data_IF_397601070811
#
_entry.id   IF_397601070811
#
_cell.length_a   1.000
_cell.length_b   1.000
_cell.length_c   1.000
_cell.angle_alpha   90.00
_cell.angle_beta   90.00
_cell.angle_gamma   90.00
#
_symmetry.space_group_name_H-M   'P 1'
#
loop_
_entity.id
_entity.type
_entity.pdbx_description
1 polymer ?
#
# COMPACT_ATOMS: atom_id res chain seq x y z
N UNK A 1 31.27 -42.07 -14.63
CA UNK A 1 30.65 -42.80 -13.28
C UNK A 1 31.29 -42.83 -11.95
N UNK A 2 31.83 -42.06 -11.82
CA UNK A 2 32.32 -41.86 -10.37
C UNK A 2 32.20 -40.56 -9.78
N UNK A 3 31.12 -40.93 -8.33
CA UNK A 3 30.90 -39.33 -7.64
C UNK A 3 31.77 -39.62 -6.19
N UNK A 4 32.16 -38.14 -5.84
CA UNK A 4 32.95 -37.98 -4.91
C UNK A 4 32.51 -36.46 -4.66
N UNK A 5 32.29 -35.94 -3.19
CA UNK A 5 32.53 -34.97 -2.90
C UNK A 5 31.88 -34.11 -2.52
N UNK A 6 31.39 -33.31 -1.06
CA UNK A 6 31.49 -32.40 -0.44
C UNK A 6 30.40 -31.37 -0.05
N UNK A 7 29.72 -31.48 1.15
CA UNK A 7 29.16 -30.67 1.59
C UNK A 7 29.29 -28.69 1.51
N UNK A 8 27.78 -28.60 1.32
CA UNK A 8 27.15 -26.87 1.74
C UNK A 8 25.84 -26.91 1.98
N UNK A 9 26.24 -26.47 4.02
CA UNK A 9 24.91 -26.44 4.54
C UNK A 9 24.46 -24.81 3.79
N UNK A 10 23.11 -24.49 3.19
CA UNK A 10 22.42 -23.58 3.35
C UNK A 10 21.13 -23.35 3.73
N UNK A 11 21.23 -23.28 4.94
CA UNK A 11 20.05 -22.43 5.46
C UNK A 11 19.58 -21.44 5.23
N UNK A 12 18.55 -21.00 4.39
CA UNK A 12 17.80 -19.71 5.02
C UNK A 12 16.90 -19.39 4.71
N UNK A 13 16.03 -20.04 5.86
CA UNK A 13 15.26 -19.62 6.78
C UNK A 13 14.15 -18.65 6.09
N UNK A 14 12.96 -19.10 5.88
CA UNK A 14 11.95 -19.05 6.84
C UNK A 14 12.12 -17.81 7.45
N UNK A 15 11.97 -16.70 6.34
CA UNK A 15 11.99 -15.28 7.01
C UNK A 15 11.34 -14.30 5.79
N UNK A 16 9.93 -14.88 5.35
CA UNK A 16 8.77 -13.66 5.60
C UNK A 16 8.65 -13.76 7.25
N UNK A 17 9.24 -13.18 7.70
CA UNK A 17 8.59 -12.56 8.72
C UNK A 17 8.52 -11.10 8.98
N UNK A 18 7.25 -11.18 9.22
CA UNK A 18 6.41 -9.59 8.56
C UNK A 18 7.29 -8.71 9.91
N UNK A 19 8.35 -7.96 9.77
CA UNK A 19 9.35 -7.60 10.48
C UNK A 19 8.60 -6.17 10.51
N UNK A 20 7.58 -5.58 11.68
CA UNK A 20 7.36 -4.73 12.39
C UNK A 20 6.30 -4.55 13.12
N UNK A 21 6.19 -5.38 13.71
CA UNK A 21 4.86 -5.42 14.35
C UNK A 21 4.97 -5.51 15.74
N UNK A 22 6.08 -5.43 16.45
CA UNK A 22 6.46 -5.47 17.71
C UNK A 22 7.00 -3.84 18.38
N UNK A 23 7.55 -3.03 17.26
CA UNK A 23 8.29 -2.16 17.89
C UNK A 23 7.18 -0.63 17.70
N UNK A 24 6.07 -1.08 16.61
CA UNK A 24 5.02 0.17 16.57
C UNK A 24 4.19 0.63 17.69
N UNK A 25 4.25 0.01 18.86
CA UNK A 25 3.06 0.35 20.15
C UNK A 25 3.36 1.81 20.74
N UNK A 26 4.23 2.09 20.66
CA UNK A 26 4.44 2.92 21.55
C UNK A 26 4.77 4.65 21.70
N UNK A 27 4.20 4.86 20.32
CA UNK A 27 4.20 6.24 19.75
C UNK A 27 3.25 7.07 18.91
N UNK A 28 2.42 5.80 19.14
CA UNK A 28 0.79 6.71 18.58
C UNK A 28 0.04 7.71 19.38
N UNK A 29 0.68 7.89 20.43
CA UNK A 29 0.03 8.81 21.30
C UNK A 29 -0.02 10.80 20.73
N UNK A 30 -0.58 11.13 20.18
CA UNK A 30 -0.65 12.49 19.50
C UNK A 30 -0.95 13.08 17.87
N UNK A 31 -1.04 11.74 17.38
CA UNK A 31 -1.72 12.13 15.69
C UNK A 31 -2.74 12.03 15.48
N UNK A 32 -3.43 13.37 15.31
CA UNK A 32 -4.93 12.84 14.61
C UNK A 32 -4.99 12.11 13.14
N UNK A 33 -5.84 11.39 13.33
CA UNK A 33 -6.16 10.17 12.47
C UNK A 33 -7.27 10.60 11.54
N UNK A 34 -7.95 11.92 11.70
CA UNK A 34 -8.48 12.49 10.82
C UNK A 34 -7.75 13.27 9.90
N UNK A 35 -8.26 12.86 8.87
CA UNK A 35 -7.81 13.38 7.29
C UNK A 35 -8.57 14.80 7.69
N UNK A 36 -7.78 16.32 6.90
CA UNK A 36 -7.86 17.36 6.54
C UNK A 36 -8.87 17.29 5.42
N UNK A 37 -10.21 18.23 5.70
CA UNK A 37 -10.53 18.20 4.37
C UNK A 37 -10.51 19.02 2.61
N UNK A 38 -9.26 19.60 2.82
CA UNK A 38 -8.30 19.60 1.64
C UNK A 38 -7.28 18.87 1.08
N UNK A 39 -7.44 17.85 2.01
CA UNK A 39 -7.33 16.00 1.50
C UNK A 39 -7.99 15.83 0.98
N UNK A 40 -9.42 15.23 0.89
CA UNK A 40 -10.44 14.67 0.62
C UNK A 40 -10.71 14.89 -0.50
N UNK A 41 -10.22 16.20 -0.98
CA UNK A 41 -10.71 16.38 -2.78
C UNK A 41 -9.21 16.59 -3.34
N UNK A 42 -9.38 16.42 -4.79
CA UNK A 42 -8.09 16.67 -5.89
C UNK A 42 -8.52 17.93 -5.81
N UNK A 43 -7.42 18.87 -6.54
CA UNK A 43 -6.80 20.40 -7.00
C UNK A 43 -8.04 20.71 -7.62
N UNK A 44 -8.73 19.88 -8.04
CA UNK A 44 -10.00 20.26 -9.42
C UNK A 44 -11.29 20.56 -8.31
N UNK A 45 -11.34 20.12 -7.17
CA UNK A 45 -12.55 19.61 -6.13
C UNK A 45 -13.15 18.35 -6.24
N UNK A 46 -12.72 17.24 -7.41
CA UNK A 46 -13.17 16.05 -7.24
C UNK A 46 -13.17 15.42 -5.94
N UNK A 47 -14.22 14.91 -5.15
CA UNK A 47 -14.38 14.03 -4.31
C UNK A 47 -13.05 12.46 -4.40
N UNK A 48 -12.05 12.38 -3.71
CA UNK A 48 -10.46 11.90 -3.32
C UNK A 48 -11.01 10.84 -2.47
N UNK A 49 -11.45 11.02 -0.94
CA UNK A 49 -11.42 9.94 -0.03
C UNK A 49 -12.63 9.17 -0.87
N UNK A 50 -12.61 7.68 -0.65
CA UNK A 50 -13.27 6.98 -1.85
C UNK A 50 -14.04 6.47 -0.24
N UNK A 51 -13.03 5.82 1.05
CA UNK A 51 -13.29 5.09 2.05
C UNK A 51 -12.49 5.22 3.25
N UNK A 52 -13.01 5.55 4.56
CA UNK A 52 -12.59 6.11 5.86
C UNK A 52 -12.90 4.99 6.35
N UNK A 53 -11.75 3.84 6.68
CA UNK A 53 -12.48 3.19 8.41
C UNK A 53 -12.73 3.95 9.53
N UNK A 54 -12.17 5.17 9.59
CA UNK A 54 -12.03 5.84 11.14
C UNK A 54 -10.87 4.85 11.93
N UNK A 55 -11.63 4.99 13.17
CA UNK A 55 -11.16 4.56 14.56
C UNK A 55 -11.29 2.98 14.71
N UNK A 56 -11.27 1.99 13.57
CA UNK A 56 -11.45 0.84 13.51
C UNK A 56 -10.44 -0.02 14.05
N UNK A 57 -10.00 -1.02 14.52
CA UNK A 57 -8.71 -2.05 14.79
C UNK A 57 -8.11 -2.20 13.44
N UNK A 58 -8.37 -1.48 12.21
CA UNK A 58 -7.75 -1.74 10.97
C UNK A 58 -7.89 -0.47 10.74
N UNK A 59 -7.13 1.03 10.53
CA UNK A 59 -7.80 1.91 10.17
C UNK A 59 -6.93 1.76 8.78
N UNK A 60 -7.88 1.65 7.73
CA UNK A 60 -7.95 1.96 6.16
C UNK A 60 -8.50 3.10 5.83
N UNK A 61 -8.18 3.40 4.84
CA UNK A 61 -8.77 4.67 3.79
C UNK A 61 -8.12 4.45 2.73
N UNK A 62 -9.49 4.57 1.55
CA UNK A 62 -9.17 4.79 -0.12
C UNK A 62 -8.85 5.71 -0.08
N UNK A 63 -8.26 6.22 -1.48
CA UNK A 63 -8.23 7.30 -1.94
C UNK A 63 -7.77 7.35 -3.52
N UNK A 64 -9.10 7.69 -4.28
CA UNK A 64 -9.12 7.02 -5.61
C UNK A 64 -10.71 8.68 -6.33
N UNK A 65 -10.63 8.63 -7.19
CA UNK A 65 -11.55 9.56 -8.34
C UNK A 65 -12.43 8.39 -8.70
N UNK A 66 -13.40 9.15 -8.66
CA UNK A 66 -14.58 8.05 -9.86
C UNK A 66 -14.16 8.06 -11.34
N UNK A 67 -13.61 8.64 -11.78
CA UNK A 67 -12.73 8.47 -13.21
C UNK A 67 -11.53 7.49 -13.15
N UNK A 68 -10.75 7.71 -12.10
CA UNK A 68 -9.57 6.70 -11.54
C UNK A 68 -10.95 5.03 -11.25
N UNK A 69 -11.33 5.16 -10.64
CA UNK A 69 -11.99 3.38 -10.53
C UNK A 69 -12.79 3.07 -11.68
N UNK A 70 -13.46 4.42 -12.64
CA UNK A 70 -13.80 3.66 -14.10
C UNK A 70 -12.73 3.22 -14.73
N UNK A 71 -10.97 3.83 -14.97
CA UNK A 71 -10.43 3.79 -15.86
C UNK A 71 -9.85 2.18 -15.09
N UNK A 72 -10.02 2.05 -14.02
CA UNK A 72 -9.25 0.54 -13.32
C UNK A 72 -10.07 -0.34 -13.90
N UNK A 73 -11.78 0.00 -13.87
CA UNK A 73 -12.30 -1.18 -14.41
C UNK A 73 -12.71 -1.54 -15.50
N UNK A 74 -11.84 -0.62 -16.14
CA UNK A 74 -11.91 -0.76 -18.00
C UNK A 74 -10.51 -1.11 -18.21
N UNK A 75 -9.33 -1.47 -17.14
CA UNK A 75 -7.94 -1.66 -17.10
C UNK A 75 -8.25 -3.50 -17.22
N UNK A 76 -7.72 -3.95 -18.50
CA UNK A 76 -7.31 -5.58 -18.95
C UNK A 76 -6.46 -5.78 -17.87
N UNK A 77 -5.51 -5.52 -17.13
CA UNK A 77 -4.35 -5.39 -16.17
C UNK A 77 -4.77 -4.54 -14.88
N UNK A 78 -4.22 -5.19 -13.85
CA UNK A 78 -4.21 -4.74 -12.67
C UNK A 78 -2.94 -4.83 -11.96
N UNK A 79 -2.20 -3.99 -12.04
CA UNK A 79 -0.56 -3.92 -10.89
C UNK A 79 -0.63 -3.26 -9.69
N UNK A 80 -0.20 -3.86 -8.64
CA UNK A 80 -0.18 -3.33 -7.09
C UNK A 80 1.13 -3.44 -6.90
N UNK A 81 0.92 -2.62 -6.39
CA UNK A 81 2.58 -2.62 -5.73
C UNK A 81 2.11 -2.03 -3.76
N UNK A 82 3.12 -2.40 -2.83
CA UNK A 82 3.25 -1.90 -1.70
C UNK A 82 4.12 -1.46 -0.92
N UNK A 83 4.26 0.26 -0.97
CA UNK A 83 5.22 0.70 0.33
C UNK A 83 5.82 0.66 1.21
N UNK A 84 6.28 0.18 2.06
CA UNK A 84 6.72 -0.35 3.62
C UNK A 84 7.56 0.77 4.02
N UNK A 85 8.57 1.33 3.42
CA UNK A 85 9.69 1.97 4.17
C UNK A 85 9.89 3.65 3.56
N UNK A 86 9.02 3.99 2.66
CA UNK A 86 9.57 5.28 2.14
C UNK A 86 8.33 6.35 2.44
N UNK A 87 6.97 5.42 3.61
CA UNK A 87 5.88 6.33 3.64
C UNK A 87 5.83 7.25 5.09
N UNK A 88 5.53 8.30 5.15
CA UNK A 88 5.76 9.42 5.66
C UNK A 88 4.80 8.36 7.00
N UNK A 89 4.97 8.87 8.61
CA UNK A 89 4.80 7.56 10.06
C UNK A 89 3.40 8.16 10.46
N UNK A 90 2.45 8.88 9.58
CA UNK A 90 1.26 8.57 9.69
C UNK A 90 0.26 7.49 8.81
N UNK A 91 1.39 6.68 8.29
CA UNK A 91 0.68 5.60 7.51
C UNK A 91 1.17 4.26 8.08
N UNK A 92 0.84 3.09 8.44
CA UNK A 92 1.66 2.00 8.45
C UNK A 92 2.17 1.39 7.41
N UNK A 93 0.83 1.83 6.25
CA UNK A 93 1.17 0.92 4.88
C UNK A 93 1.13 1.92 3.96
N UNK A 94 1.66 2.26 2.76
CA UNK A 94 0.92 2.39 1.36
C UNK A 94 0.71 1.27 0.14
N UNK A 95 0.00 1.19 -0.28
CA UNK A 95 -0.55 0.28 -1.55
C UNK A 95 -1.25 1.03 -2.43
N UNK A 96 -0.81 1.09 -4.00
CA UNK A 96 -0.79 1.61 -4.82
C UNK A 96 -1.49 0.31 -5.76
N UNK A 97 -2.73 0.83 -6.55
CA UNK A 97 -2.73 -0.21 -7.27
C UNK A 97 -3.62 0.89 -8.99
N UNK A 98 -2.47 0.05 -9.85
CA UNK A 98 -1.95 0.60 -11.19
C UNK A 98 -3.25 0.04 -12.56
N UNK A 99 -3.67 0.89 -13.21
CA UNK A 99 -4.50 0.31 -14.62
C UNK A 99 -3.58 0.73 -15.84
N UNK A 100 -3.70 -0.42 -16.53
CA UNK A 100 -2.79 -0.08 -17.61
C UNK A 100 -3.42 1.09 -18.78
N UNK A 101 -3.05 1.87 -18.93
CA UNK A 101 -3.73 2.61 -20.00
C UNK A 101 -3.12 3.39 -21.12
N UNK A 102 -2.68 2.90 -22.72
CA UNK A 102 -2.08 3.08 -23.72
C UNK A 102 -0.15 3.22 -23.04
N UNK A 103 0.26 2.19 -22.60
CA UNK A 103 1.42 1.43 -22.57
C UNK A 103 2.34 1.89 -20.93
N UNK A 104 1.64 3.24 -20.31
CA UNK A 104 2.05 3.39 -18.73
C UNK A 104 1.38 2.61 -18.00
N UNK A 105 1.61 2.08 -16.79
CA UNK A 105 1.01 1.95 -15.50
C UNK A 105 0.98 3.62 -15.20
N UNK A 106 -0.45 3.85 -14.51
CA UNK A 106 -1.21 4.82 -14.27
C UNK A 106 -1.42 4.42 -12.97
N UNK A 107 -0.78 4.95 -11.58
CA UNK A 107 -1.60 5.17 -10.45
C UNK A 107 -3.28 5.51 -10.06
N UNK A 108 -3.82 4.42 -9.67
CA UNK A 108 -5.19 5.03 -9.45
C UNK A 108 -6.22 4.84 -8.39
N UNK A 109 -6.14 4.36 -7.80
CA UNK A 109 -6.27 4.02 -6.33
C UNK A 109 -4.51 3.81 -5.12
N UNK A 110 -5.28 4.62 -3.96
CA UNK A 110 -4.17 4.43 -3.48
C UNK A 110 -5.22 4.07 -1.89
N UNK A 111 -4.34 3.02 -0.82
CA UNK A 111 -4.67 2.56 0.71
C UNK A 111 -3.45 2.55 1.47
#
# INVERSE_FOLDING_TARGET
MVQLGGSRSYAVSKELHIRNVKNAHNDRQGRTSVIPEVYKRTLSGENFLQFDSGHLEWESRMLSTKRSLNALDRSEHWNMDGTFKTIPQIFAQLYTTHGLKDNPFISLVYV
#
